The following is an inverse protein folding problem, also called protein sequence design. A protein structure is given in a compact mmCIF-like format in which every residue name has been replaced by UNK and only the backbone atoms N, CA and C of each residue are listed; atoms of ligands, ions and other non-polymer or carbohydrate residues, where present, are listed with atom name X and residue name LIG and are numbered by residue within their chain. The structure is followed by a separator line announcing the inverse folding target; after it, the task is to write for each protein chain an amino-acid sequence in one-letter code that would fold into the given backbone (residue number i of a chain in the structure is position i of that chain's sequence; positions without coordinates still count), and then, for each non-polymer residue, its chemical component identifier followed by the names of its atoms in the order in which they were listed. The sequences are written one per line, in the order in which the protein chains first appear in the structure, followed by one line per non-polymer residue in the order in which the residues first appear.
data_IF_183186981916
#
_entry.id   IF_183186981916
#
_cell.length_a   1.000
_cell.length_b   1.000
_cell.length_c   1.000
_cell.angle_alpha   90.00
_cell.angle_beta   90.00
_cell.angle_gamma   90.00
#
_symmetry.space_group_name_H-M   'P 1'
#
loop_
_entity.id
_entity.type
_entity.pdbx_description
1 polymer ?
#
# COMPACT_ATOMS: atom_id res chain seq x y z
N UNK A 1 -16.00 -16.82 -18.12
CA UNK A 1 -14.63 -17.11 -18.53
C UNK A 1 -13.95 -16.65 -19.84
N UNK A 2 -13.49 -15.73 -19.94
CA UNK A 2 -13.14 -15.35 -21.59
C UNK A 2 -11.71 -16.40 -22.10
N UNK A 3 -12.03 -16.93 -23.25
CA UNK A 3 -10.77 -17.81 -23.70
C UNK A 3 -9.50 -17.14 -24.18
N UNK A 4 -8.54 -17.63 -23.73
CA UNK A 4 -6.84 -16.74 -23.88
C UNK A 4 -7.06 -16.03 -25.17
N UNK A 5 -7.39 -16.34 -26.43
CA UNK A 5 -7.76 -15.89 -27.84
C UNK A 5 -8.66 -14.59 -27.50
N UNK A 6 -9.60 -14.38 -26.88
CA UNK A 6 -10.69 -13.32 -26.69
C UNK A 6 -9.87 -12.44 -25.37
N UNK A 7 -9.29 -12.77 -24.64
CA UNK A 7 -8.81 -12.04 -23.92
C UNK A 7 -7.35 -10.98 -24.80
N UNK A 8 -6.76 -12.07 -25.23
CA UNK A 8 -5.45 -11.68 -26.31
C UNK A 8 -5.60 -10.51 -26.97
N UNK A 9 -6.94 -10.67 -27.70
CA UNK A 9 -7.85 -9.67 -29.17
C UNK A 9 -8.36 -8.26 -28.21
N UNK A 10 -8.74 -8.63 -26.64
CA UNK A 10 -9.33 -7.88 -26.11
C UNK A 10 -8.40 -6.25 -25.83
N UNK A 11 -7.32 -7.37 -25.40
CA UNK A 11 -5.42 -6.49 -25.09
C UNK A 11 -5.17 -5.91 -26.07
N UNK A 12 -5.27 -6.45 -27.58
CA UNK A 12 -4.70 -5.95 -28.93
C UNK A 12 -5.72 -4.74 -29.12
N UNK A 13 -7.17 -4.99 -28.67
CA UNK A 13 -7.49 -3.66 -29.00
C UNK A 13 -7.89 -2.34 -28.74
N UNK A 14 -6.99 -2.23 -27.30
CA UNK A 14 -7.03 -1.03 -26.49
C UNK A 14 -6.11 -0.47 -27.54
N UNK A 15 -6.78 0.81 -27.14
CA UNK A 15 -6.33 2.83 -27.91
C UNK A 15 -4.53 2.66 -26.96
N UNK A 16 -3.75 3.17 -27.93
CA UNK A 16 -2.27 3.23 -28.07
C UNK A 16 -1.84 4.35 -26.63
N UNK A 17 -3.10 4.85 -26.65
CA UNK A 17 -2.96 5.65 -25.09
C UNK A 17 -3.46 5.28 -23.76
N UNK A 18 -3.79 3.78 -23.54
CA UNK A 18 -4.00 2.99 -23.11
C UNK A 18 -2.96 3.47 -21.75
N UNK A 19 -3.38 4.04 -20.61
CA UNK A 19 -2.12 3.96 -19.56
C UNK A 19 -2.43 2.81 -18.27
N UNK A 20 -3.84 2.58 -18.04
CA UNK A 20 -4.60 2.17 -17.09
C UNK A 20 -5.11 0.86 -17.03
N UNK A 21 -5.05 -0.78 -17.11
CA UNK A 21 -6.20 -1.58 -17.60
C UNK A 21 -5.80 -2.75 -16.39
N UNK A 22 -6.96 -3.49 -16.26
CA UNK A 22 -7.37 -4.03 -14.89
C UNK A 22 -7.79 -5.41 -15.45
N UNK A 23 -7.25 -6.60 -15.41
CA UNK A 23 -7.35 -7.88 -15.79
C UNK A 23 -8.07 -8.99 -14.34
N UNK A 24 -9.50 -8.60 -13.95
CA UNK A 24 -10.03 -8.76 -12.88
C UNK A 24 -10.77 -9.67 -13.14
N UNK A 25 -11.57 -10.15 -11.39
CA UNK A 25 -11.86 -11.56 -11.29
C UNK A 25 -12.68 -12.14 -12.55
N UNK A 26 -13.13 -11.74 -13.44
CA UNK A 26 -13.73 -12.31 -14.35
C UNK A 26 -13.13 -13.27 -15.43
N UNK A 27 -11.77 -12.35 -15.39
CA UNK A 27 -10.72 -13.46 -16.24
C UNK A 27 -10.07 -14.71 -15.77
N UNK A 28 -9.85 -14.78 -14.66
CA UNK A 28 -9.98 -15.98 -14.04
C UNK A 28 -8.46 -16.20 -14.16
N UNK A 29 -6.87 -15.46 -14.10
CA UNK A 29 -6.29 -16.08 -14.86
C UNK A 29 -5.23 -17.02 -13.98
N UNK A 30 -5.63 -17.63 -12.75
CA UNK A 30 -5.20 -18.91 -12.32
C UNK A 30 -5.75 -19.84 -12.74
N UNK A 31 -7.04 -19.85 -13.38
CA UNK A 31 -7.10 -21.44 -14.12
C UNK A 31 -6.40 -21.64 -14.94
N UNK A 32 -5.60 -20.37 -15.85
CA UNK A 32 -5.53 -20.91 -17.31
C UNK A 32 -4.31 -21.80 -16.84
N UNK A 33 -3.76 -22.14 -18.02
CA UNK A 33 -2.50 -22.77 -17.67
C UNK A 33 -1.04 -21.74 -18.27
N UNK A 34 -0.09 -21.48 -17.62
CA UNK A 34 1.01 -20.76 -17.51
C UNK A 34 1.43 -20.03 -18.16
N UNK A 35 1.54 -20.46 -19.84
CA UNK A 35 2.32 -20.98 -21.05
C UNK A 35 0.93 -19.37 -21.42
N UNK A 36 -0.50 -19.57 -20.97
CA UNK A 36 -1.51 -18.42 -21.72
C UNK A 36 -1.36 -17.26 -20.98
N UNK A 37 -1.28 -17.37 -20.01
CA UNK A 37 -0.91 -16.37 -18.93
C UNK A 37 0.30 -15.53 -19.15
N UNK A 38 0.98 -15.87 -19.85
CA UNK A 38 2.53 -15.42 -20.24
C UNK A 38 1.90 -14.88 -21.66
N UNK A 39 1.76 -15.58 -22.70
CA UNK A 39 0.76 -15.08 -23.47
C UNK A 39 0.33 -13.42 -23.58
N UNK A 40 -0.87 -13.58 -22.67
CA UNK A 40 -1.49 -12.72 -22.16
C UNK A 40 -0.84 -11.31 -21.56
N UNK A 41 -0.17 -11.94 -20.92
CA UNK A 41 1.18 -10.26 -20.25
C UNK A 41 1.77 -10.52 -21.35
N UNK A 42 2.50 -10.79 -22.29
CA UNK A 42 3.62 -10.29 -23.62
C UNK A 42 2.64 -9.54 -24.26
N UNK A 43 1.44 -9.46 -24.67
CA UNK A 43 0.49 -8.75 -25.09
C UNK A 43 0.57 -7.18 -24.68
N UNK A 44 0.91 -7.35 -23.95
CA UNK A 44 0.90 -5.79 -23.10
C UNK A 44 2.50 -5.21 -23.38
N UNK A 45 2.78 -5.86 -23.87
CA UNK A 45 4.69 -5.09 -24.62
C UNK A 45 4.64 -4.20 -25.44
N UNK A 46 3.33 -4.53 -26.42
CA UNK A 46 3.26 -3.76 -27.63
C UNK A 46 2.52 -2.62 -27.30
N UNK A 47 1.75 -2.12 -25.44
CA UNK A 47 1.01 -1.20 -24.76
C UNK A 47 2.40 -0.38 -24.13
N UNK A 48 2.96 0.85 -24.91
CA UNK A 48 4.16 1.43 -24.37
C UNK A 48 3.80 2.37 -23.23
N UNK A 49 2.55 3.29 -23.70
CA UNK A 49 1.91 3.50 -22.93
C UNK A 49 0.90 3.62 -21.33
N UNK A 50 1.18 1.94 -21.00
CA UNK A 50 0.90 1.33 -20.40
C UNK A 50 1.41 1.97 -19.03
N UNK A 51 1.12 2.02 -17.92
CA UNK A 51 1.78 2.23 -16.51
C UNK A 51 1.61 1.67 -15.39
N UNK A 52 0.13 0.90 -15.61
CA UNK A 52 -1.09 0.53 -14.33
C UNK A 52 -1.19 -0.63 -14.59
N UNK A 53 -1.10 -1.95 -14.31
CA UNK A 53 -1.53 -3.48 -14.85
C UNK A 53 -2.16 -3.83 -13.14
N UNK A 54 -3.60 -3.81 -13.36
CA UNK A 54 -4.01 -4.78 -12.39
C UNK A 54 -4.03 -6.12 -12.71
N UNK A 55 -3.87 -6.96 -11.84
CA UNK A 55 -4.04 -9.03 -11.61
C UNK A 55 -4.84 -8.93 -10.59
N UNK A 56 -5.36 -7.82 -9.77
CA UNK A 56 -6.28 -8.75 -8.63
C UNK A 56 -7.31 -9.56 -8.96
N UNK A 57 -7.12 -10.23 -7.90
CA UNK A 57 -9.06 -11.17 -7.71
C UNK A 57 -8.63 -12.11 -9.05
N UNK A 58 -7.28 -12.71 -9.21
CA UNK A 58 -7.00 -14.07 -10.59
C UNK A 58 -6.79 -14.97 -10.17
N UNK A 59 -6.99 -15.50 -8.67
CA UNK A 59 -6.62 -16.44 -7.74
C UNK A 59 -5.20 -16.91 -8.46
N UNK A 60 -4.20 -16.31 -8.74
CA UNK A 60 -2.74 -16.49 -8.72
C UNK A 60 -2.15 -17.47 -7.82
N UNK A 61 -2.56 -17.65 -6.19
CA UNK A 61 -2.32 -18.80 -5.90
C UNK A 61 -2.41 -20.08 -6.20
N UNK A 62 -2.88 -20.19 -7.46
CA UNK A 62 -2.73 -21.45 -8.03
C UNK A 62 -1.86 -21.54 -8.85
N UNK A 63 -0.77 -20.63 -9.40
CA UNK A 63 -0.11 -20.26 -9.82
C UNK A 63 1.57 -20.06 -9.25
N UNK A 64 1.53 -20.82 -7.82
CA UNK A 64 2.74 -20.10 -6.94
C UNK A 64 4.06 -20.75 -7.49
N UNK A 65 4.01 -22.01 -8.03
CA UNK A 65 5.33 -22.76 -8.11
C UNK A 65 5.62 -21.74 -9.66
N UNK A 66 5.01 -21.39 -10.20
CA UNK A 66 4.85 -20.27 -11.71
C UNK A 66 4.73 -18.92 -11.57
N UNK A 67 5.42 -18.44 -10.39
CA UNK A 67 4.63 -17.38 -9.72
C UNK A 67 5.85 -16.17 -10.67
N UNK A 68 7.30 -16.97 -10.80
CA UNK A 68 8.29 -16.35 -10.90
C UNK A 68 8.70 -15.79 -12.70
N UNK A 69 8.14 -16.91 -13.32
CA UNK A 69 7.97 -17.17 -14.99
C UNK A 69 6.87 -16.14 -14.86
N UNK A 70 5.53 -16.06 -14.56
CA UNK A 70 4.63 -14.79 -14.80
C UNK A 70 5.13 -13.81 -14.73
N UNK A 71 5.49 -12.71 -13.14
CA UNK A 71 6.58 -11.95 -12.96
C UNK A 71 7.26 -11.68 -13.55
N UNK A 72 8.31 -12.66 -14.16
CA UNK A 72 9.43 -12.23 -15.60
C UNK A 72 8.38 -12.06 -16.20
N UNK A 73 7.72 -12.01 -17.30
CA UNK A 73 6.96 -11.69 -17.86
C UNK A 73 6.66 -10.27 -18.30
N UNK A 74 6.36 -9.44 -16.92
CA UNK A 74 6.78 -8.01 -17.28
C UNK A 74 7.89 -7.15 -17.65
N UNK A 75 8.73 -8.13 -17.81
CA UNK A 75 10.31 -7.28 -17.67
C UNK A 75 10.04 -6.80 -19.12
N UNK A 76 10.68 -5.77 -19.62
CA UNK A 76 10.87 -4.96 -20.67
C UNK A 76 9.31 -4.06 -21.13
N UNK A 77 8.10 -3.92 -19.74
CA UNK A 77 7.33 -2.96 -19.79
C UNK A 77 7.66 -1.90 -19.27
N UNK A 78 6.64 -0.58 -19.66
CA UNK A 78 6.97 0.51 -19.12
C UNK A 78 5.77 0.65 -17.38
N UNK A 79 5.50 -0.48 -17.31
CA UNK A 79 4.97 -0.55 -15.97
C UNK A 79 5.79 -0.15 -14.71
N UNK A 80 4.69 0.60 -14.15
CA UNK A 80 5.22 1.34 -12.34
C UNK A 80 4.35 0.77 -11.54
N UNK A 81 3.30 0.47 -12.31
CA UNK A 81 2.40 0.55 -10.69
C UNK A 81 1.91 -1.14 -10.85
N UNK A 82 1.38 -2.14 -9.88
CA UNK A 82 1.36 -3.69 -9.88
C UNK A 82 0.56 -3.80 -9.12
N UNK A 83 -0.86 -4.56 -9.68
CA UNK A 83 -1.75 -5.03 -8.56
C UNK A 83 -2.02 -6.08 -8.53
N UNK A 84 -1.68 -6.95 -7.85
CA UNK A 84 -1.54 -8.05 -7.11
C UNK A 84 -2.72 -8.41 -6.01
N UNK A 85 -3.32 -7.33 -5.32
CA UNK A 85 -4.29 -7.53 -4.57
C UNK A 85 -5.80 -8.55 -4.51
N UNK A 86 -5.98 -9.46 -3.55
CA UNK A 86 -6.74 -10.36 -3.34
C UNK A 86 -6.43 -11.53 -4.26
N UNK A 87 -5.43 -11.76 -4.50
CA UNK A 87 -4.97 -13.52 -5.05
C UNK A 87 -4.88 -14.04 -4.08
N UNK A 88 -5.35 -14.03 -2.78
CA UNK A 88 -5.19 -15.13 -2.16
C UNK A 88 -4.26 -16.04 -1.78
N UNK A 89 -2.92 -15.35 -1.69
CA UNK A 89 -1.56 -16.08 -1.65
C UNK A 89 -1.46 -17.66 -0.87
N UNK A 90 -2.28 -17.05 0.36
CA UNK A 90 -1.95 -17.74 1.27
C UNK A 90 -3.47 -18.92 1.57
N UNK A 91 -4.17 -18.77 1.03
CA UNK A 91 -5.33 -20.00 1.33
C UNK A 91 -5.27 -21.11 0.92
N UNK A 92 -4.27 -21.96 0.19
CA UNK A 92 -3.99 -23.16 0.04
C UNK A 92 -3.76 -23.63 1.63
N UNK A 93 -3.52 -23.22 2.64
CA UNK A 93 -3.11 -23.84 3.89
C UNK A 93 -4.77 -23.67 4.40
N UNK A 94 -5.72 -22.81 4.44
CA UNK A 94 -6.96 -22.93 4.83
C UNK A 94 -7.75 -24.24 3.94
N UNK A 95 -7.38 -24.32 3.16
CA UNK A 95 -8.33 -25.27 2.06
C UNK A 95 -8.12 -26.68 2.62
N UNK A 96 -6.56 -26.62 2.49
CA UNK A 96 -6.02 -28.18 2.41
C UNK A 96 -6.63 -28.84 3.62
N UNK A 97 -6.75 -28.18 4.76
CA UNK A 97 -7.13 -27.91 6.32
C UNK A 97 -8.53 -28.64 6.51
N UNK A 98 -9.47 -28.53 5.10
CA UNK A 98 -10.77 -28.86 5.75
C UNK A 98 -10.94 -30.17 4.56
N UNK A 99 -9.97 -30.62 3.82
CA UNK A 99 -9.99 -31.53 2.90
C UNK A 99 -9.87 -32.67 3.80
N UNK A 100 -9.04 -33.15 4.27
CA UNK A 100 -9.07 -34.05 5.19
C UNK A 100 -9.83 -35.05 6.03
N UNK A 101 -10.29 -36.14 5.66
CA UNK A 101 -11.59 -36.88 5.97
C UNK A 101 -10.87 -37.93 6.72
N UNK A 102 -9.40 -38.08 7.39
CA UNK A 102 -9.14 -39.34 8.06
C UNK A 102 -7.81 -38.63 8.73
N UNK A 103 -7.56 -38.50 10.25
CA UNK A 103 -6.68 -38.69 11.24
C UNK A 103 -5.01 -38.56 11.19
N UNK A 104 -5.04 -37.99 9.85
CA UNK A 104 -3.02 -37.77 9.87
C UNK A 104 -3.09 -36.06 9.99
N UNK A 105 -2.33 -35.56 10.84
CA UNK A 105 -2.17 -34.22 11.07
C UNK A 105 -1.36 -33.88 9.75
N UNK A 106 -1.99 -33.23 8.47
CA UNK A 106 -1.24 -32.79 7.69
C UNK A 106 0.11 -31.15 8.47
N UNK A 107 0.94 -31.78 8.24
CA UNK A 107 2.08 -30.38 8.37
C UNK A 107 2.09 -29.67 6.93
N UNK A 108 0.93 -28.92 7.58
CA UNK A 108 1.00 -27.65 6.35
C UNK A 108 2.52 -26.88 6.72
N UNK A 109 3.38 -27.16 5.75
CA UNK A 109 4.22 -26.07 6.05
C UNK A 109 4.14 -24.70 5.47
N UNK A 110 3.83 -23.54 5.89
CA UNK A 110 2.96 -22.19 5.83
C UNK A 110 4.35 -21.87 5.10
N UNK A 111 5.53 -21.94 5.43
CA UNK A 111 6.92 -21.64 4.91
C UNK A 111 7.47 -21.62 3.53
N UNK A 112 7.10 -22.82 3.18
CA UNK A 112 6.87 -22.75 1.42
C UNK A 112 6.27 -22.24 0.76
N UNK A 113 4.93 -21.43 1.40
CA UNK A 113 4.31 -20.73 0.22
C UNK A 113 4.67 -18.91 0.49
N UNK A 114 5.26 -18.90 1.76
CA UNK A 114 6.42 -17.66 1.64
C UNK A 114 7.22 -17.28 0.53
N UNK A 115 8.18 -18.35 0.65
CA UNK A 115 9.17 -18.32 -0.15
C UNK A 115 9.08 -18.36 -1.76
N UNK A 116 8.23 -18.84 -2.43
CA UNK A 116 7.71 -19.08 -3.69
C UNK A 116 6.95 -18.15 -3.68
N UNK A 117 6.40 -17.40 -3.09
CA UNK A 117 6.15 -15.50 -3.48
C UNK A 117 6.61 -14.66 -3.27
N UNK A 118 7.82 -14.88 -2.23
CA UNK A 118 9.20 -14.19 -2.58
C UNK A 118 10.02 -14.35 -3.56
N UNK A 119 10.00 -15.96 -4.03
CA UNK A 119 11.31 -15.81 -5.51
C UNK A 119 10.21 -14.67 -6.88
N UNK A 120 8.68 -14.73 -6.68
CA UNK A 120 7.84 -14.51 -7.82
C UNK A 120 8.37 -12.87 -7.42
N UNK A 121 7.95 -12.00 -6.18
CA UNK A 121 8.62 -10.69 -6.11
C UNK A 121 10.17 -10.44 -6.59
N UNK A 122 10.56 -11.15 -6.34
CA UNK A 122 12.44 -10.94 -6.61
C UNK A 122 12.81 -10.96 -7.88
N UNK A 123 11.79 -11.00 -9.07
CA UNK A 123 11.80 -11.04 -10.44
C UNK A 123 11.00 -9.67 -10.78
N UNK A 124 10.86 -8.59 -9.60
CA UNK A 124 10.74 -7.61 -10.21
C UNK A 124 11.47 -6.31 -9.90
N UNK A 125 12.50 -6.73 -9.82
CA UNK A 125 14.32 -6.01 -9.56
C UNK A 125 14.60 -5.68 -11.09
N UNK A 126 14.38 -6.55 -11.54
CA UNK A 126 13.81 -6.17 -13.65
C UNK A 126 13.01 -5.69 -14.32
N UNK A 127 12.22 -5.38 -13.47
CA UNK A 127 11.32 -4.14 -13.91
C UNK A 127 11.06 -2.69 -13.95
N UNK A 128 10.31 -1.72 -13.71
CA UNK A 128 10.46 -0.49 -13.69
C UNK A 128 9.45 -0.10 -12.75
N UNK A 129 8.44 -1.18 -11.94
CA UNK A 129 7.60 -0.88 -11.35
C UNK A 129 8.01 -0.55 -9.54
N UNK A 130 7.43 0.36 -9.37
CA UNK A 130 7.57 1.27 -8.00
C UNK A 130 6.34 1.19 -7.35
N UNK A 131 5.14 0.92 -7.27
CA UNK A 131 4.09 0.45 -6.82
C UNK A 131 3.27 -0.47 -6.99
N UNK A 132 3.91 -1.32 -5.39
CA UNK A 132 3.26 -2.59 -5.50
C UNK A 132 1.79 -2.83 -4.37
N UNK A 133 1.14 -3.42 -4.98
CA UNK A 133 -0.67 -3.85 -4.17
C UNK A 133 -0.88 -5.42 -3.89
N UNK A 134 -0.36 -5.61 -2.39
CA UNK A 134 -0.30 -6.64 -1.83
C UNK A 134 -1.83 -6.61 -0.74
N UNK A 135 -2.72 -6.16 -1.08
CA UNK A 135 -3.87 -6.04 -0.49
C UNK A 135 -4.97 -7.41 -0.57
N UNK A 136 -5.11 -7.48 1.26
CA UNK A 136 -5.76 -8.89 1.37
C UNK A 136 -5.08 -10.04 0.56
N UNK A 137 -3.93 -10.45 0.88
CA UNK A 137 -3.75 -11.89 0.32
C UNK A 137 -2.68 -13.00 1.04
N UNK A 138 -2.60 -12.31 2.51
CA UNK A 138 -1.67 -12.59 3.67
C UNK A 138 -2.83 -12.99 4.63
N UNK A 139 -2.96 -14.35 4.90
CA UNK A 139 -3.82 -15.35 5.87
C UNK A 139 -2.55 -15.27 7.51
N UNK A 140 -1.07 -15.43 7.54
CA UNK A 140 -0.67 -15.59 8.12
C UNK A 140 0.65 -14.28 8.01
N UNK A 141 1.22 -13.97 9.32
CA UNK A 141 2.53 -12.84 9.48
C UNK A 141 3.83 -13.89 9.10
N UNK A 142 3.72 -14.55 9.26
CA UNK A 142 5.16 -15.66 8.96
C UNK A 142 5.01 -15.71 7.39
N UNK A 143 3.86 -16.17 7.09
CA UNK A 143 3.90 -16.06 5.22
C UNK A 143 4.14 -15.24 5.04
N UNK A 144 3.31 -13.75 5.14
CA UNK A 144 3.79 -12.35 4.83
C UNK A 144 5.42 -11.85 4.42
N UNK A 145 5.83 -12.16 5.84
CA UNK A 145 7.42 -11.66 6.31
C UNK A 145 8.11 -12.43 5.12
N UNK A 146 7.97 -13.98 4.95
CA UNK A 146 8.64 -14.80 3.86
C UNK A 146 8.68 -13.53 2.41
N UNK A 147 7.55 -13.74 2.50
CA UNK A 147 7.23 -12.87 0.82
C UNK A 147 7.76 -11.78 0.62
N UNK A 148 7.98 -11.07 1.46
CA UNK A 148 8.20 -9.33 1.76
C UNK A 148 9.64 -9.85 1.22
N UNK A 149 10.82 -10.45 2.00
CA UNK A 149 12.26 -10.86 1.60
C UNK A 149 12.33 -10.80 -0.12
N UNK A 150 11.59 -11.11 -0.83
CA UNK A 150 11.34 -11.05 -2.28
C UNK A 150 11.53 -9.53 -2.63
N UNK A 151 11.59 -8.30 -1.73
CA UNK A 151 11.36 -7.29 -2.18
C UNK A 151 12.84 -6.47 -2.08
N UNK A 152 13.68 -7.14 -1.29
CA UNK A 152 15.11 -6.57 -1.18
C UNK A 152 15.62 -6.38 -2.70
N UNK A 153 16.42 -5.39 -2.97
CA UNK A 153 16.95 -4.84 -4.10
C UNK A 153 16.12 -4.71 -5.77
N UNK A 154 14.84 -5.06 -5.02
CA UNK A 154 13.98 -4.37 -6.15
C UNK A 154 13.78 -2.58 -6.07
N UNK A 155 13.29 -1.78 -7.24
CA UNK A 155 12.64 -1.02 -7.18
C UNK A 155 10.98 -0.36 -6.71
N UNK A 156 10.75 -1.08 -6.04
CA UNK A 156 9.51 -1.05 -5.32
C UNK A 156 9.44 -0.41 -4.03
N UNK A 157 8.87 1.40 -4.31
CA UNK A 157 9.06 2.15 -3.13
C UNK A 157 7.81 2.49 -2.54
N UNK A 158 6.53 2.13 -2.98
CA UNK A 158 5.17 2.30 -2.69
C UNK A 158 4.72 0.88 -2.73
N UNK A 159 4.23 0.27 -1.27
CA UNK A 159 3.76 -0.84 -0.70
C UNK A 159 2.07 -1.06 -0.11
N UNK A 160 1.12 -1.52 -0.73
CA UNK A 160 0.11 -1.72 -0.01
C UNK A 160 -0.10 -3.10 0.65
N UNK A 161 -0.19 -2.98 1.64
CA UNK A 161 -0.45 -4.38 2.68
C UNK A 161 -2.05 -4.01 3.40
N UNK A 162 -2.37 -3.30 2.61
CA UNK A 162 -3.63 -3.36 3.50
C UNK A 162 -5.06 -4.38 3.76
N UNK A 163 -5.49 -4.46 4.33
CA UNK A 163 -6.17 -5.68 4.60
C UNK A 163 -5.94 -7.09 4.93
N UNK A 164 -4.55 -6.91 5.41
CA UNK A 164 -3.71 -7.99 5.58
C UNK A 164 -3.82 -8.58 7.16
N UNK A 165 -4.97 -8.25 7.88
CA UNK A 165 -4.97 -8.27 9.14
C UNK A 165 -3.68 -8.32 9.92
N UNK A 166 -2.67 -7.59 10.05
CA UNK A 166 -1.43 -7.51 10.83
C UNK A 166 -1.79 -7.50 12.34
N UNK A 167 -2.55 -6.63 12.86
CA UNK A 167 -2.44 -6.66 14.25
C UNK A 167 -3.73 -7.25 14.77
N UNK A 168 -4.43 -8.34 14.27
CA UNK A 168 -5.84 -9.36 14.24
C UNK A 168 -6.65 -8.93 13.16
N UNK A 169 -7.72 -10.45 13.38
CA UNK A 169 -8.89 -10.72 12.68
C UNK A 169 -10.05 -9.59 13.14
N UNK A 170 -10.94 -9.68 12.14
CA UNK A 170 -12.25 -8.90 12.16
C UNK A 170 -13.57 -9.92 13.05
N UNK A 171 -13.03 -11.30 12.48
CA UNK A 171 -14.12 -12.36 12.56
C UNK A 171 -14.48 -12.95 14.03
N UNK A 172 -15.37 -12.42 14.98
CA UNK A 172 -16.00 -12.74 16.25
C UNK A 172 -16.02 -14.77 15.92
N UNK A 173 -15.70 -15.10 14.60
CA UNK A 173 -16.02 -16.63 14.43
C UNK A 173 -15.16 -17.27 13.31
N UNK A 174 -13.56 -16.72 13.89
CA UNK A 174 -12.59 -17.51 13.47
C UNK A 174 -12.13 -18.10 14.63
N UNK A 175 -12.87 -19.62 14.18
CA UNK A 175 -12.77 -20.77 14.72
C UNK A 175 -10.98 -21.76 14.84
N UNK A 176 -10.60 -20.82 13.93
CA UNK A 176 -8.81 -21.06 14.24
C UNK A 176 -8.18 -20.89 15.46
N UNK A 177 -8.86 -21.50 16.42
CA UNK A 177 -8.32 -20.91 17.85
C UNK A 177 -6.47 -21.79 17.76
N UNK A 178 -6.19 -20.52 18.23
CA UNK A 178 -4.33 -20.61 18.89
C UNK A 178 -3.71 -20.60 17.77
N UNK A 179 -3.36 -20.05 16.79
CA UNK A 179 -2.27 -19.53 15.97
C UNK A 179 -1.88 -18.10 15.11
N UNK A 180 -3.36 -17.67 14.67
CA UNK A 180 -3.33 -16.51 14.23
C UNK A 180 -3.10 -15.43 15.26
N UNK A 181 -3.48 -15.55 16.47
CA UNK A 181 -2.93 -14.50 17.48
C UNK A 181 -1.68 -13.85 18.48
N UNK A 182 -0.50 -15.05 17.98
CA UNK A 182 0.51 -14.81 18.28
C UNK A 182 1.46 -14.69 17.75
N UNK A 183 1.32 -14.56 16.26
CA UNK A 183 2.70 -14.15 15.31
C UNK A 183 2.86 -12.28 15.70
N UNK A 184 3.93 -12.21 15.94
CA UNK A 184 4.65 -10.51 16.25
C UNK A 184 4.81 -9.92 14.70
N UNK A 185 3.61 -9.10 14.54
CA UNK A 185 3.84 -7.96 13.49
C UNK A 185 5.20 -7.50 13.02
N UNK A 186 5.79 -7.47 14.22
CA UNK A 186 7.35 -6.80 14.31
C UNK A 186 8.19 -7.60 12.39
N UNK A 187 8.08 -8.87 13.16
CA UNK A 187 8.73 -9.91 11.44
C UNK A 187 8.30 -9.23 10.41
N UNK A 188 7.17 -9.10 10.07
CA UNK A 188 6.59 -8.32 9.29
C UNK A 188 7.22 -7.46 8.39
N UNK A 189 7.74 -6.09 9.37
CA UNK A 189 8.41 -5.00 8.91
C UNK A 189 10.13 -5.26 9.18
N UNK A 190 9.99 -6.36 9.89
CA UNK A 190 12.35 -6.27 9.81
C UNK A 190 12.13 -7.65 8.34
N UNK A 191 11.26 -7.77 7.46
CA UNK A 191 11.51 -8.79 6.21
C UNK A 191 11.97 -7.43 5.56
N UNK A 192 11.64 -6.45 5.12
CA UNK A 192 11.65 -4.65 4.66
C UNK A 192 13.29 -4.57 4.61
N UNK A 193 14.03 -4.72 5.56
CA UNK A 193 14.92 -4.67 5.75
C UNK A 193 15.64 -4.76 4.59
N UNK A 194 16.46 -3.26 4.03
CA UNK A 194 17.12 -3.50 2.96
C UNK A 194 16.55 -3.54 1.61
N UNK A 195 15.27 -3.10 1.71
CA UNK A 195 14.04 -2.81 0.44
C UNK A 195 14.36 -1.74 -0.02
N UNK A 196 14.26 -1.42 -0.87
CA UNK A 196 13.74 0.13 -1.38
C UNK A 196 12.27 1.17 -0.92
N UNK A 197 11.16 0.22 -0.19
CA UNK A 197 10.25 0.70 0.21
C UNK A 197 9.98 1.72 1.26
N UNK A 198 10.15 2.96 0.92
CA UNK A 198 9.63 4.49 1.35
C UNK A 198 8.21 4.12 2.01
N UNK A 199 6.91 3.98 1.34
CA UNK A 199 5.70 4.07 1.60
C UNK A 199 5.40 3.19 2.34
N UNK A 200 4.30 2.37 3.01
CA UNK A 200 3.50 1.57 3.32
C UNK A 200 2.15 1.78 3.97
N UNK A 201 1.02 1.77 3.04
CA UNK A 201 0.03 1.27 3.18
C UNK A 201 -0.62 0.26 3.93
N UNK A 202 -1.14 0.85 5.30
CA UNK A 202 -1.53 -0.06 6.65
C UNK A 202 -2.97 -0.32 6.63
N UNK A 203 -3.77 0.28 5.86
CA UNK A 203 -5.35 0.65 6.17
C UNK A 203 -6.00 -1.16 6.34
N UNK A 204 -6.54 -1.00 6.82
CA UNK A 204 -7.44 -2.00 7.59
C UNK A 204 -7.28 -3.32 8.26
N UNK A 205 -5.63 -2.90 8.78
CA UNK A 205 -5.11 -4.16 9.03
C UNK A 205 -5.64 -4.75 10.57
N UNK A 206 -6.45 -3.89 11.72
CA UNK A 206 -6.95 -4.31 12.63
C UNK A 206 -5.92 -3.44 13.60
N UNK A 207 -5.55 -2.39 13.24
CA UNK A 207 -4.23 -1.41 14.16
C UNK A 207 -5.08 -1.24 15.10
N UNK A 208 -6.40 -0.57 15.82
CA UNK A 208 -6.89 -0.82 16.70
C UNK A 208 -6.55 -1.62 17.76
N UNK A 209 -7.00 -3.24 17.31
CA UNK A 209 -6.74 -3.88 18.35
C UNK A 209 -5.35 -4.11 19.12
N UNK A 210 -4.31 -3.92 18.52
CA UNK A 210 -2.86 -4.25 19.38
C UNK A 210 -3.14 -3.29 20.29
N UNK A 211 -1.73 -4.33 21.42
CA UNK A 211 -1.91 -3.22 22.94
C UNK A 211 -1.01 -2.24 22.45
N UNK A 212 -0.49 -1.15 22.98
CA UNK A 212 0.52 -0.04 23.09
C UNK A 212 1.61 -0.42 22.67
N UNK A 213 2.02 -1.35 23.72
CA UNK A 213 3.34 -2.31 23.61
C UNK A 213 3.62 -3.35 22.44
N UNK A 214 2.77 -3.56 21.72
CA UNK A 214 2.70 -4.50 20.75
C UNK A 214 2.90 -3.70 19.18
N UNK A 215 2.24 -2.12 19.27
CA UNK A 215 2.18 -0.97 18.32
C UNK A 215 3.96 -0.82 18.55
N UNK A 216 4.30 -0.22 19.70
CA UNK A 216 5.37 0.23 19.94
C UNK A 216 6.62 -0.70 19.16
N UNK A 217 6.59 -1.74 19.71
CA UNK A 217 7.62 -3.19 19.40
C UNK A 217 7.70 -2.87 17.61
N UNK A 218 6.00 -3.16 17.20
CA UNK A 218 6.03 -3.25 15.58
C UNK A 218 6.60 -2.20 15.01
N UNK A 219 6.22 -0.88 15.28
CA UNK A 219 6.54 0.31 14.57
C UNK A 219 8.06 0.08 14.54
N UNK A 220 8.55 0.71 15.90
CA UNK A 220 10.08 0.55 16.03
C UNK A 220 10.53 -0.58 14.81
N UNK A 221 10.18 -2.04 14.19
CA UNK A 221 10.93 -2.51 13.30
C UNK A 221 10.87 -1.99 12.15
N UNK A 222 9.71 -1.25 11.95
CA UNK A 222 9.85 -0.47 10.24
C UNK A 222 11.15 0.03 10.10
N UNK A 223 11.59 -0.41 9.06
CA UNK A 223 12.63 -0.15 8.48
C UNK A 223 13.03 1.92 8.58
N UNK A 224 14.06 2.45 8.74
CA UNK A 224 14.04 4.17 8.32
C UNK A 224 13.62 4.51 7.21
N UNK A 225 13.86 3.55 6.18
CA UNK A 225 13.77 3.68 4.71
C UNK A 225 12.29 4.34 4.41
N UNK A 226 11.55 3.52 5.29
CA UNK A 226 10.07 3.92 5.49
C UNK A 226 10.09 4.77 6.01
N UNK A 227 9.98 6.38 5.40
CA UNK A 227 9.59 7.20 6.18
C UNK A 227 7.98 7.75 5.84
N UNK A 228 7.20 7.17 5.29
CA UNK A 228 5.65 7.59 4.91
C UNK A 228 4.93 6.42 5.62
N UNK A 229 3.46 6.33 6.24
CA UNK A 229 2.40 5.40 6.20
C UNK A 229 1.11 6.02 5.81
N UNK A 230 0.30 4.91 5.49
CA UNK A 230 -1.07 4.60 5.42
C UNK A 230 -1.87 4.13 6.33
N UNK A 231 -2.96 5.00 6.76
CA UNK A 231 -3.55 4.62 7.80
C UNK A 231 -5.17 4.97 7.65
N UNK A 232 -5.62 3.84 7.87
CA UNK A 232 -7.66 3.93 8.09
C UNK A 232 -8.05 5.09 9.25
N UNK A 233 -8.89 5.85 8.82
CA UNK A 233 -9.56 6.54 9.52
C UNK A 233 -10.25 6.01 10.50
N UNK A 234 -11.00 5.16 9.94
CA UNK A 234 -11.88 4.03 10.73
C UNK A 234 -11.26 3.43 11.69
N UNK A 235 -10.07 3.08 11.75
CA UNK A 235 -9.51 2.23 12.51
C UNK A 235 -8.89 3.19 13.62
N UNK A 236 -7.84 4.82 13.13
CA UNK A 236 -7.50 5.28 13.75
C UNK A 236 -8.39 6.27 15.53
N UNK A 237 -9.63 6.35 14.58
CA UNK A 237 -11.16 6.18 15.59
C UNK A 237 -11.16 5.75 17.08
N UNK A 238 -11.19 4.24 16.40
CA UNK A 238 -10.76 3.19 17.74
C UNK A 238 -9.72 2.70 18.89
N UNK A 239 -8.69 3.70 18.12
CA UNK A 239 -7.33 3.88 19.10
C UNK A 239 -7.63 4.36 20.12
N UNK A 240 -6.47 3.89 21.64
CA UNK A 240 -6.40 4.81 22.43
C UNK A 240 -5.47 5.74 22.37
N UNK A 241 -5.70 6.96 23.33
CA UNK A 241 -4.14 8.10 23.17
C UNK A 241 -3.12 7.20 22.92
N UNK A 242 -2.67 6.26 23.91
CA UNK A 242 -1.06 5.44 24.12
C UNK A 242 -0.86 4.54 22.81
N UNK A 243 -1.74 4.04 22.13
CA UNK A 243 -1.82 3.30 20.71
C UNK A 243 -0.75 4.43 19.50
N UNK A 244 -2.17 5.69 19.63
CA UNK A 244 -1.53 6.83 18.47
C UNK A 244 -0.80 7.22 18.71
N UNK A 245 -0.07 7.53 19.90
CA UNK A 245 1.39 7.95 20.43
C UNK A 245 2.22 7.04 19.93
N UNK A 246 2.26 5.55 19.72
CA UNK A 246 3.28 4.91 19.07
C UNK A 246 3.12 5.26 17.74
N UNK A 247 2.38 5.61 16.73
CA UNK A 247 2.03 5.90 15.96
C UNK A 247 2.69 7.22 15.37
N UNK A 248 2.93 8.19 16.48
CA UNK A 248 3.30 9.31 16.37
C UNK A 248 5.07 9.68 16.84
N UNK A 249 6.00 8.68 17.79
CA UNK A 249 6.80 8.30 17.92
C UNK A 249 7.66 8.19 16.55
N UNK A 250 7.18 6.71 15.85
CA UNK A 250 7.96 6.45 14.75
C UNK A 250 7.73 7.65 13.61
N UNK A 251 6.59 8.23 13.81
CA UNK A 251 6.23 8.97 12.32
C UNK A 251 5.79 10.85 12.54
N UNK A 252 6.71 11.28 13.44
CA UNK A 252 6.26 13.01 13.93
C UNK A 252 5.82 13.75 13.09
N UNK A 253 6.20 14.07 12.08
CA UNK A 253 5.15 14.70 10.92
C UNK A 253 4.25 14.07 10.63
N UNK A 254 3.41 14.99 10.80
CA UNK A 254 1.87 14.96 9.73
C UNK A 254 1.89 14.55 8.36
N UNK A 255 3.19 14.96 7.61
CA UNK A 255 2.95 14.87 6.10
C UNK A 255 3.48 13.82 6.04
N UNK A 256 4.07 12.48 6.70
CA UNK A 256 4.46 11.44 6.74
C UNK A 256 3.12 10.10 6.90
N UNK A 257 2.47 10.46 7.35
CA UNK A 257 0.96 10.05 7.67
C UNK A 257 -0.32 10.77 6.55
N UNK A 258 -0.67 9.41 5.55
CA UNK A 258 -1.58 9.30 5.09
C UNK A 258 -2.82 8.85 5.46
N UNK A 259 -3.76 9.47 5.76
CA UNK A 259 -5.31 9.28 6.27
C UNK A 259 -6.12 8.63 5.09
N UNK A 260 -6.82 7.79 5.06
CA UNK A 260 -7.47 6.83 3.88
C UNK A 260 -8.55 6.61 4.62
N UNK A 261 -9.62 7.23 3.53
CA UNK A 261 -11.61 6.29 3.91
C UNK A 261 -11.85 5.70 3.36
N UNK A 262 -12.64 4.37 3.81
CA UNK A 262 -13.09 3.42 3.14
C UNK A 262 -14.28 3.74 1.45
N UNK A 263 -14.64 5.10 1.59
CA UNK A 263 -15.33 5.21 0.79
C UNK A 263 -14.40 5.86 -0.51
N UNK A 264 -13.35 5.86 -0.63
CA UNK A 264 -12.01 6.52 -1.78
C UNK A 264 -11.44 5.59 -2.42
N UNK A 265 -11.35 4.06 -1.85
CA UNK A 265 -10.69 3.34 -2.17
C UNK A 265 -10.79 2.50 -3.67
N UNK A 266 -11.79 3.13 -4.94
CA UNK A 266 -12.37 3.39 -5.76
C UNK A 266 -11.62 3.67 -6.81
N UNK A 267 -11.49 4.62 -6.93
CA UNK A 267 -11.05 5.69 -8.29
C UNK A 267 -9.38 5.99 -8.32
N UNK A 268 -8.60 5.81 -9.70
CA UNK A 268 -7.30 6.05 -9.99
C UNK A 268 -7.83 7.67 -9.94
N UNK A 269 -8.01 8.61 -9.52
CA UNK A 269 -8.16 10.26 -9.61
C UNK A 269 -7.50 10.63 -8.07
N UNK A 270 -6.48 11.09 -7.80
CA UNK A 270 -6.46 10.97 -6.51
C UNK A 270 -5.06 11.94 -5.94
N UNK A 271 -4.85 13.16 -6.94
CA UNK A 271 -3.36 14.31 -6.30
C UNK A 271 -4.06 15.40 -6.48
N UNK A 272 -4.50 16.32 -7.17
CA UNK A 272 -5.41 17.49 -7.05
C UNK A 272 -6.42 17.62 -5.86
N UNK A 273 -7.32 16.64 -5.71
CA UNK A 273 -8.69 16.95 -4.51
C UNK A 273 -8.04 17.18 -3.07
N UNK A 274 -7.13 16.12 -3.32
CA UNK A 274 -5.95 15.83 -1.69
C UNK A 274 -5.51 17.16 -0.88
N UNK A 275 -4.68 18.30 -2.24
CA UNK A 275 -3.95 19.33 -1.55
C UNK A 275 -5.16 20.36 -1.33
N UNK A 276 -6.06 20.59 -2.08
CA UNK A 276 -7.36 21.54 -1.93
C UNK A 276 -7.99 21.76 -0.83
N UNK A 277 -8.37 20.43 0.06
CA UNK A 277 -8.67 19.82 1.07
C UNK A 277 -7.81 20.15 2.73
N UNK A 278 -6.28 19.65 1.62
CA UNK A 278 -5.50 20.16 3.15
C UNK A 278 -5.31 21.55 3.33
N UNK A 279 -5.23 22.50 2.28
CA UNK A 279 -4.96 23.74 2.32
C UNK A 279 -6.46 24.93 3.05
N UNK A 280 -7.68 24.73 3.37
CA UNK A 280 -9.02 24.57 3.68
C UNK A 280 -8.67 24.37 5.05
N UNK A 281 -8.33 23.01 5.62
CA UNK A 281 -8.23 22.22 7.28
C UNK A 281 -7.25 23.24 7.72
N UNK A 282 -6.22 23.81 7.06
CA UNK A 282 -5.40 24.35 8.07
C UNK A 282 -5.54 25.88 8.12
N UNK A 283 -6.26 26.61 7.62
CA UNK A 283 -6.97 27.80 8.06
C UNK A 283 -7.71 28.45 9.05
N UNK A 284 -8.77 27.47 9.30
CA UNK A 284 -9.54 26.87 10.16
C UNK A 284 -9.04 26.68 11.76
N UNK A 285 -8.04 25.53 11.44
CA UNK A 285 -7.31 24.97 13.11
C UNK A 285 -6.75 26.13 13.41
N UNK A 286 -5.98 26.80 12.81
CA UNK A 286 -5.45 28.37 13.18
C UNK A 286 -6.08 28.99 14.24
N UNK A 287 -7.32 29.56 13.99
CA UNK A 287 -8.34 30.20 14.56
C UNK A 287 -9.08 29.84 15.76
N UNK A 288 -9.37 28.12 16.05
CA UNK A 288 -9.89 27.55 17.14
C UNK A 288 -8.79 26.78 18.13
N UNK A 289 -7.38 27.26 17.97
CA UNK A 289 -6.57 27.11 18.59
C UNK A 289 -5.75 28.28 19.60
N UNK A 290 -6.24 29.58 18.61
CA UNK A 290 -5.89 30.93 19.39
C UNK A 290 -7.38 31.12 20.68
N UNK A 291 -7.97 29.90 20.87
CA UNK A 291 -9.55 30.43 21.92
C UNK A 291 -9.92 29.40 22.63
N UNK A 292 -9.36 28.48 22.87
CA UNK A 292 -9.13 27.53 24.36
C UNK A 292 -8.23 27.21 24.83
N UNK A 293 -7.27 27.01 25.89
CA UNK A 293 -6.20 26.77 26.78
C UNK A 293 -6.49 25.02 26.87
N UNK A 294 -7.79 24.71 27.06
CA UNK A 294 -7.82 23.51 27.93
C UNK A 294 -8.07 22.36 27.36
N UNK A 295 -8.07 22.09 25.95
CA UNK A 295 -8.39 21.54 24.83
C UNK A 295 -6.88 20.12 24.89
N UNK A 296 -7.30 19.31 25.94
CA UNK A 296 -6.69 18.14 26.83
C UNK A 296 -7.24 17.01 25.75
N UNK A 297 -7.14 16.71 25.01
CA UNK A 297 -7.37 15.70 23.85
C UNK A 297 -5.56 14.96 23.21
N UNK A 298 -4.87 14.75 23.87
CA UNK A 298 -3.44 14.65 24.32
C UNK A 298 -2.96 13.48 23.45
N UNK A 299 -2.25 14.12 21.89
CA UNK A 299 -1.05 13.52 21.48
C UNK A 299 -0.87 12.27 20.21
N UNK A 300 -1.88 12.44 19.40
CA UNK A 300 -1.21 13.40 18.05
C UNK A 300 -1.67 14.86 17.75
N UNK A 301 -0.72 15.34 16.76
CA UNK A 301 -0.93 16.90 16.86
C UNK A 301 -2.36 17.16 17.18
N UNK A 302 -2.66 18.03 17.07
CA UNK A 302 -4.08 18.83 17.22
C UNK A 302 -5.16 18.54 16.04
N UNK A 303 -4.23 19.03 15.32
CA UNK A 303 -4.66 18.99 13.64
C UNK A 303 -5.18 17.87 13.66
N UNK A 304 -4.58 16.45 13.91
CA UNK A 304 -5.04 14.89 13.40
C UNK A 304 -5.89 14.68 13.99
N UNK A 305 -6.38 15.25 15.51
CA UNK A 305 -7.72 14.82 16.34
C UNK A 305 -9.06 15.77 16.02
N UNK A 306 -8.52 16.63 15.50
CA UNK A 306 -9.49 18.14 14.75
C UNK A 306 -9.67 17.28 13.46
N UNK A 307 -8.86 16.43 12.43
CA UNK A 307 -9.55 16.22 11.20
C UNK A 307 -10.34 14.79 11.67
N UNK A 308 -9.97 13.97 12.49
CA UNK A 308 -10.70 13.07 12.71
C UNK A 308 -12.38 12.93 13.55
N UNK A 309 -12.21 14.03 13.99
CA UNK A 309 -13.71 14.66 14.30
C UNK A 309 -14.98 15.29 13.79
N UNK A 310 -14.69 16.03 12.71
CA UNK A 310 -15.27 17.00 11.99
C UNK A 310 -15.32 16.22 10.56
N UNK A 311 -15.08 14.47 10.14
CA UNK A 311 -15.51 13.70 9.65
C UNK A 311 -17.23 13.60 9.53
N UNK A 312 -18.06 14.28 10.37
CA UNK A 312 -18.95 13.57 11.10
C UNK A 312 -20.43 13.96 10.14
N UNK A 313 -19.80 15.41 10.16
CA UNK A 313 -20.68 16.97 9.82
C UNK A 313 -21.53 16.88 8.50
N UNK A 314 -20.94 17.67 7.52
CA UNK A 314 -21.80 18.16 6.34
C UNK A 314 -21.10 18.30 5.41
N UNK A 315 -21.14 17.77 4.16
CA UNK A 315 -20.14 18.14 2.77
C UNK A 315 -20.14 18.98 2.26
N UNK A 316 -19.06 19.70 1.77
CA UNK A 316 -18.93 20.38 -0.01
C UNK A 316 -18.06 21.94 0.07
N UNK A 317 -16.50 21.84 -0.87
CA UNK A 317 -16.77 23.05 -1.64
C UNK A 317 -16.31 24.59 -1.28
N UNK A 318 -15.64 24.91 -1.91
CA UNK A 318 -14.90 25.25 -3.35
C UNK A 318 -13.42 26.15 -2.78
N UNK A 319 -12.34 25.80 -4.09
CA UNK A 319 -11.20 25.97 -4.19
C UNK A 319 -10.26 27.51 -4.38
N UNK A 320 -9.04 27.22 -4.36
CA UNK A 320 -7.87 28.59 -4.50
C UNK A 320 -6.49 27.91 -4.00
N UNK A 321 -5.31 27.65 -4.84
CA UNK A 321 -3.64 28.20 -4.16
C UNK A 321 -3.35 26.79 -4.67
N UNK A 322 -2.61 27.09 -5.37
CA UNK A 322 -0.91 26.38 -6.10
C UNK A 322 0.03 27.18 -6.34
N UNK A 323 1.15 27.79 -5.55
CA UNK A 323 2.16 28.22 -6.11
C UNK A 323 3.29 27.39 -5.28
N UNK A 324 4.21 26.67 -5.80
CA UNK A 324 5.16 26.38 -4.85
C UNK A 324 5.98 24.88 -5.49
N UNK A 325 5.97 24.76 -6.85
CA UNK A 325 6.45 23.47 -7.21
C UNK A 325 6.76 23.95 -8.70
N UNK A 326 8.06 24.89 -9.08
CA UNK A 326 8.80 25.12 -10.33
C UNK A 326 10.26 24.69 -10.19
N UNK A 327 10.45 24.30 -11.55
CA UNK A 327 12.34 23.61 -11.00
C UNK A 327 12.80 24.46 -10.46
N UNK A 328 13.96 24.33 -9.58
CA UNK A 328 15.02 25.47 -9.22
C UNK A 328 16.18 25.24 -10.72
N UNK A 329 16.02 26.29 -11.47
CA UNK A 329 17.35 26.03 -12.14
C UNK A 329 18.32 26.85 -11.47
N UNK A 330 19.47 26.28 -11.34
CA UNK A 330 21.13 26.91 -10.88
C UNK A 330 20.87 28.05 -11.83
N UNK A 331 21.21 29.33 -11.55
CA UNK A 331 21.53 30.53 -12.16
C UNK A 331 21.10 31.49 -11.57
N UNK A 332 21.88 31.96 -10.56
CA UNK A 332 21.51 33.78 -10.02
C UNK A 332 22.64 33.60 -8.68
N UNK A 333 23.50 33.71 -9.12
CA UNK A 333 25.12 34.25 -8.67
C UNK A 333 25.79 35.65 -10.12
N UNK A 334 24.86 36.54 -10.03
CA UNK A 334 25.66 37.60 -10.52
C UNK A 334 24.61 38.83 -10.24
N UNK A 335 25.32 40.41 -10.13
CA UNK A 335 24.30 41.32 -10.06
C UNK A 335 22.95 41.68 -9.09
N UNK A 336 23.95 42.03 -8.15
CA UNK A 336 23.62 43.77 -7.40
C UNK A 336 24.63 44.30 -6.29
N UNK A 337 25.80 44.33 -6.65
CA UNK A 337 26.39 45.28 -6.23
C UNK A 337 26.77 46.53 -7.14
N UNK A 338 25.98 47.50 -6.96
CA UNK A 338 26.12 48.81 -7.64
C UNK A 338 24.66 49.98 -8.01
N UNK A 339 24.42 50.56 -6.47
CA UNK A 339 23.70 51.80 -6.39
C UNK A 339 24.08 52.30 -5.56
N UNK A 340 25.46 53.68 -5.41
CA UNK A 340 25.11 54.82 -4.73
C UNK A 340 24.27 55.49 -4.83
N UNK A 341 23.99 56.17 -3.32
CA UNK A 341 24.53 57.13 -2.61
C UNK A 341 24.55 58.13 -3.79
N UNK A 342 23.93 59.20 -3.58
CA UNK A 342 24.11 60.84 -3.84
C UNK A 342 22.86 61.63 -4.38
N UNK A 343 22.58 62.09 -3.28
CA UNK A 343 21.83 63.78 -3.74
C UNK A 343 21.82 64.30 -1.94
N UNK A 344 22.87 65.15 -1.49
CA UNK A 344 22.63 66.41 -0.81
C UNK A 344 23.33 67.75 -1.37
N UNK A 345 22.58 68.69 -2.01
CA UNK A 345 22.57 70.15 -1.85
C UNK A 345 21.32 70.68 -2.63
#
# INVERSE_FOLDING_TARGET
MLSTRELINRIKALAEDTTHYDLLYEDCLGDLPTKDIIAILNTFKEKKNLIFLGLGFNALWLKLDELPQILASLQGMELTHLCLSNNYFCKESEVMIRRAPYGEPLQVIPLITGQKIAAGLSTLKHTKIKHLDLRANFSSKSEMSHALMGLIDTFVTHLDLAGNRLWGSDRALDFSSNKLQNDDPTRVFEALQGSSVQYINLTNNCIWKASEETLKKSFKAIPESVSSIGLSFAELKKMTIGQRRAIYERFPSIQNITILDKKEIGRTIFRKQQTKINARLFAQAKRTAELDETCLLGLLPLEVMQHINNYAAEGSYPGIFFENFGPVTQDAVSSEASKEVSLSI
#
